data_IF_081020587270
#
_entry.id   IF_081020587270
#
_cell.length_a   1.000
_cell.length_b   1.000
_cell.length_c   1.000
_cell.angle_alpha   90.00
_cell.angle_beta   90.00
_cell.angle_gamma   90.00
#
_symmetry.space_group_name_H-M   'P 1'
#
loop_
_entity.id
_entity.type
_entity.pdbx_description
1 polymer ?
#
# COMPACT_ATOMS: atom_id res chain seq x y z
N UNK A 1 -29.81 5.21 -5.54
CA UNK A 1 -29.84 3.69 -4.89
C UNK A 1 -28.02 3.66 -4.95
N UNK A 2 -27.76 3.47 -3.43
CA UNK A 2 -26.50 3.22 -3.14
C UNK A 2 -26.65 2.06 -2.29
N UNK A 3 -25.28 0.88 -3.08
CA UNK A 3 -25.33 -0.16 -2.32
C UNK A 3 -24.98 -0.13 -1.42
N UNK A 4 -25.44 -0.67 -0.03
CA UNK A 4 -24.93 -0.47 1.66
C UNK A 4 -23.92 -1.87 1.63
N UNK A 5 -22.59 -1.63 1.89
CA UNK A 5 -21.41 -2.82 2.14
C UNK A 5 -21.25 -2.95 3.78
N UNK A 6 -22.55 -3.56 3.95
CA UNK A 6 -22.30 -4.26 5.20
C UNK A 6 -21.49 -5.69 4.95
N UNK A 7 -20.52 -5.72 5.89
CA UNK A 7 -19.14 -6.93 5.19
C UNK A 7 -18.04 -7.10 6.10
N UNK A 8 -18.32 -6.19 7.61
CA UNK A 8 -16.82 -6.52 8.29
C UNK A 8 -16.90 -7.88 8.99
N UNK A 9 -15.84 -8.82 8.97
CA UNK A 9 -15.59 -10.03 10.03
C UNK A 9 -14.97 -11.17 8.57
N UNK A 10 -13.94 -11.40 7.94
CA UNK A 10 -13.21 -12.73 7.76
C UNK A 10 -11.76 -12.27 7.63
N UNK A 11 -11.39 -11.36 7.03
CA UNK A 11 -9.97 -11.39 6.77
C UNK A 11 -8.95 -11.17 7.53
N UNK A 12 -9.10 -11.42 8.41
CA UNK A 12 -7.65 -12.05 9.52
C UNK A 12 -6.84 -13.14 9.40
N UNK A 13 -7.21 -14.25 9.11
CA UNK A 13 -6.36 -15.48 8.68
C UNK A 13 -5.28 -14.87 7.65
N UNK A 14 -5.47 -14.32 6.47
CA UNK A 14 -4.47 -14.17 4.86
C UNK A 14 -3.68 -13.08 5.61
N UNK A 15 -3.86 -12.23 6.48
CA UNK A 15 -2.86 -11.26 6.94
C UNK A 15 -1.72 -12.07 8.01
N UNK A 16 -1.77 -12.95 8.39
CA UNK A 16 -0.62 -13.63 9.27
C UNK A 16 0.39 -14.29 8.34
N UNK A 17 1.75 -13.80 8.29
CA UNK A 17 2.54 -14.64 8.08
C UNK A 17 2.80 -15.93 8.58
N UNK A 18 2.69 -17.32 7.63
CA UNK A 18 3.28 -18.20 7.63
C UNK A 18 3.61 -18.93 8.65
N UNK A 19 5.40 -18.20 9.11
CA UNK A 19 6.16 -18.77 9.87
C UNK A 19 5.52 -18.56 11.58
N UNK A 20 4.56 -17.46 11.54
CA UNK A 20 3.99 -17.13 12.46
C UNK A 20 2.38 -17.98 12.94
N UNK A 21 1.91 -18.55 11.47
CA UNK A 21 1.09 -19.50 11.49
C UNK A 21 1.23 -20.63 11.89
N UNK A 22 2.38 -21.35 11.65
CA UNK A 22 3.18 -22.26 12.37
C UNK A 22 3.70 -22.08 14.12
N UNK A 23 3.80 -21.52 14.25
CA UNK A 23 4.34 -20.94 15.89
C UNK A 23 3.39 -21.44 16.58
N UNK A 24 2.08 -20.38 15.60
CA UNK A 24 0.99 -20.30 16.74
C UNK A 24 0.27 -21.96 16.96
N UNK A 25 0.27 -22.61 15.46
CA UNK A 25 0.18 -24.27 16.03
C UNK A 25 0.90 -25.29 17.04
N UNK A 26 2.52 -24.74 17.01
CA UNK A 26 3.16 -25.37 17.62
C UNK A 26 2.94 -24.99 19.25
N UNK A 27 2.45 -23.69 19.29
CA UNK A 27 2.07 -23.19 20.75
C UNK A 27 0.85 -23.60 21.74
N UNK A 28 -0.18 -24.67 20.57
CA UNK A 28 -1.23 -24.75 20.40
C UNK A 28 -1.23 -26.35 20.56
N UNK A 29 -0.43 -27.06 20.53
CA UNK A 29 -0.12 -28.42 20.95
C UNK A 29 0.92 -28.53 22.32
N UNK A 30 1.44 -27.42 22.56
CA UNK A 30 1.47 -27.63 24.54
C UNK A 30 0.83 -27.97 25.17
N UNK A 31 1.17 -28.21 26.42
CA UNK A 31 0.63 -28.54 27.53
C UNK A 31 -0.09 -26.93 28.15
N UNK A 32 -1.12 -27.22 28.92
CA UNK A 32 -2.18 -25.88 28.95
C UNK A 32 -1.22 -24.86 29.82
N UNK A 33 -0.45 -25.39 30.88
CA UNK A 33 0.48 -24.56 32.06
C UNK A 33 1.55 -24.01 31.14
N UNK A 34 2.35 -24.44 29.65
CA UNK A 34 3.10 -23.94 29.03
C UNK A 34 2.50 -22.84 28.07
N UNK A 35 0.98 -23.37 27.55
CA UNK A 35 0.46 -22.31 26.73
C UNK A 35 0.05 -21.50 27.37
N UNK A 36 -0.53 -21.27 28.55
CA UNK A 36 -0.93 -20.18 28.88
C UNK A 36 0.24 -19.27 29.45
N UNK A 37 1.35 -19.44 29.73
CA UNK A 37 2.34 -18.37 29.91
C UNK A 37 2.83 -17.46 28.61
N UNK A 38 3.19 -18.76 27.65
CA UNK A 38 3.87 -17.95 25.67
C UNK A 38 2.79 -17.44 25.23
N UNK A 39 1.19 -17.61 25.57
CA UNK A 39 0.00 -17.41 24.19
C UNK A 39 -0.31 -15.90 24.43
N UNK A 40 0.25 -15.38 25.50
CA UNK A 40 -0.08 -13.81 25.75
C UNK A 40 1.10 -13.07 24.77
N UNK A 41 2.50 -13.70 24.97
CA UNK A 41 3.21 -13.22 24.25
C UNK A 41 3.43 -13.36 22.65
N UNK A 42 2.91 -14.38 22.08
CA UNK A 42 2.33 -15.01 20.84
C UNK A 42 1.73 -13.69 20.13
N UNK A 43 0.60 -13.67 20.54
CA UNK A 43 -0.86 -12.80 20.58
C UNK A 43 -0.48 -11.23 19.97
N UNK A 44 0.85 -10.69 20.88
CA UNK A 44 1.45 -9.64 21.09
C UNK A 44 2.32 -9.68 19.67
N UNK A 45 3.11 -10.84 19.68
CA UNK A 45 3.85 -10.81 17.86
C UNK A 45 3.09 -10.85 16.49
N UNK A 46 2.07 -11.29 16.72
CA UNK A 46 1.56 -11.53 15.95
C UNK A 46 0.75 -10.54 15.51
N UNK A 47 -0.17 -9.42 16.58
CA UNK A 47 -0.61 -8.05 16.45
C UNK A 47 0.58 -7.64 15.83
N UNK A 48 1.90 -6.96 16.02
CA UNK A 48 2.81 -6.63 16.07
C UNK A 48 3.36 -6.51 14.91
N UNK A 49 3.17 -7.69 13.99
CA UNK A 49 3.81 -8.17 12.64
C UNK A 49 2.59 -7.97 11.79
N UNK A 50 1.46 -8.32 12.33
CA UNK A 50 0.19 -7.92 11.38
C UNK A 50 0.49 -6.49 10.60
N UNK A 51 0.53 -5.78 12.29
CA UNK A 51 -0.14 -4.08 12.12
C UNK A 51 1.56 -3.69 11.20
N UNK A 52 2.58 -3.74 11.64
CA UNK A 52 3.83 -3.65 10.46
C UNK A 52 3.50 -3.69 9.26
N UNK A 53 2.92 -5.15 9.00
CA UNK A 53 2.46 -5.25 7.30
C UNK A 53 1.14 -4.17 6.89
N UNK A 54 0.65 -3.82 7.43
CA UNK A 54 -0.52 -2.96 7.42
C UNK A 54 0.11 -1.92 7.06
N UNK A 55 1.16 -0.98 7.45
CA UNK A 55 1.80 0.33 7.69
C UNK A 55 2.91 0.05 5.70
N UNK A 56 3.14 -0.91 6.08
CA UNK A 56 4.08 -1.22 4.73
C UNK A 56 3.07 -1.20 3.89
N UNK A 57 2.24 -1.57 3.91
CA UNK A 57 1.30 -1.64 2.44
C UNK A 57 0.58 0.12 1.98
N UNK A 58 0.38 0.57 3.09
CA UNK A 58 -0.46 1.90 2.84
C UNK A 58 0.70 2.87 2.56
N UNK A 59 2.34 2.57 2.84
CA UNK A 59 3.44 3.02 2.04
C UNK A 59 3.54 2.84 0.69
N UNK A 60 3.73 1.62 0.51
CA UNK A 60 3.85 1.37 -0.80
C UNK A 60 2.63 1.71 -1.54
N UNK A 61 1.34 1.66 -0.81
CA UNK A 61 0.05 2.15 -1.88
C UNK A 61 0.20 3.83 -2.30
N UNK A 62 1.57 4.45 -1.45
CA UNK A 62 0.98 5.95 -1.43
C UNK A 62 2.22 6.14 -2.44
N UNK A 63 3.65 5.40 -2.35
CA UNK A 63 4.56 5.52 -3.12
C UNK A 63 3.78 5.31 -4.32
N UNK A 64 3.45 4.40 -5.00
CA UNK A 64 2.61 3.67 -5.92
C UNK A 64 1.87 4.97 -6.32
N UNK A 65 1.14 5.71 -5.85
CA UNK A 65 0.10 6.51 -6.18
C UNK A 65 1.22 8.06 -6.91
N UNK A 66 2.04 8.49 -5.68
CA UNK A 66 2.94 9.19 -5.71
C UNK A 66 4.29 8.96 -7.55
N UNK A 67 4.27 7.84 -7.55
CA UNK A 67 4.95 7.66 -8.82
C UNK A 67 3.94 7.78 -9.85
N UNK A 68 2.98 7.50 -10.06
CA UNK A 68 2.21 8.09 -11.18
C UNK A 68 2.04 9.35 -11.53
N UNK A 69 1.94 9.82 -10.14
CA UNK A 69 1.09 11.40 -10.11
C UNK A 69 2.87 12.36 -10.61
N UNK A 70 4.08 12.11 -10.29
CA UNK A 70 5.16 12.08 -11.43
C UNK A 70 5.24 11.89 -12.41
N UNK A 71 4.37 10.73 -13.41
CA UNK A 71 4.29 10.22 -14.63
C UNK A 71 3.41 11.42 -15.31
N UNK A 72 2.57 11.71 -14.69
CA UNK A 72 1.77 12.68 -15.17
C UNK A 72 1.88 14.29 -15.08
N UNK A 73 3.22 14.38 -14.16
CA UNK A 73 3.54 15.93 -14.21
C UNK A 73 4.37 16.01 -15.39
N UNK A 74 5.38 15.06 -15.86
CA UNK A 74 6.66 14.75 -16.80
C UNK A 74 5.45 14.86 -17.48
N UNK A 75 4.67 14.08 -18.46
CA UNK A 75 3.56 14.01 -19.30
C UNK A 75 2.61 16.00 -19.48
N UNK A 76 2.55 16.15 -18.77
CA UNK A 76 1.66 17.92 -18.49
C UNK A 76 3.16 18.92 -19.22
N UNK A 77 4.25 18.68 -18.64
CA UNK A 77 5.58 19.09 -18.74
C UNK A 77 5.63 18.97 -20.22
N UNK A 78 5.91 17.81 -20.85
CA UNK A 78 6.31 17.65 -22.33
C UNK A 78 5.09 18.19 -23.29
N UNK A 79 3.55 18.51 -22.84
CA UNK A 79 2.85 18.85 -23.55
C UNK A 79 3.08 20.48 -23.78
N UNK A 80 2.89 21.08 -22.50
CA UNK A 80 2.94 22.73 -22.13
C UNK A 80 4.45 22.93 -23.23
N UNK A 81 5.24 21.88 -23.21
CA UNK A 81 6.88 22.34 -23.85
C UNK A 81 6.70 22.28 -25.33
N UNK A 82 5.74 21.22 -25.69
CA UNK A 82 5.45 21.17 -27.39
C UNK A 82 4.60 22.66 -27.90
N UNK A 83 3.18 22.38 -26.77
CA UNK A 83 2.72 23.56 -27.56
C UNK A 83 3.53 25.23 -27.30
N UNK A 84 4.41 25.60 -25.84
CA UNK A 84 5.31 27.10 -26.59
C UNK A 84 6.35 26.95 -28.02
N UNK A 85 6.68 25.56 -28.21
CA UNK A 85 7.65 25.28 -29.19
C UNK A 85 6.79 25.76 -30.78
N UNK A 86 5.67 25.07 -30.72
CA UNK A 86 4.67 25.81 -31.78
C UNK A 86 4.40 26.86 -31.80
N UNK A 87 3.62 27.30 -30.87
CA UNK A 87 3.41 29.16 -30.73
C UNK A 87 4.88 29.72 -30.94
N UNK A 88 6.26 29.71 -31.04
CA UNK A 88 7.31 29.92 -30.69
C UNK A 88 7.64 30.24 -32.30
N UNK A 89 7.53 28.69 -33.16
CA UNK A 89 7.49 28.58 -34.48
C UNK A 89 6.57 29.38 -35.39
N UNK A 90 5.32 29.39 -34.99
CA UNK A 90 4.19 30.14 -35.35
C UNK A 90 4.36 32.13 -35.60
N UNK A 91 5.05 32.67 -34.25
CA UNK A 91 5.56 34.05 -34.00
C UNK A 91 6.61 34.32 -35.47
N UNK A 92 7.56 33.34 -34.92
CA UNK A 92 8.61 33.38 -35.98
C UNK A 92 8.51 33.50 -37.59
N UNK A 93 7.19 32.58 -37.87
CA UNK A 93 6.72 32.55 -39.24
C UNK A 93 5.91 33.65 -39.65
N UNK A 94 5.61 34.47 -38.82
CA UNK A 94 4.70 35.80 -38.87
C UNK A 94 5.90 36.87 -38.28
N UNK A 95 6.87 36.86 -38.77
CA UNK A 95 7.92 37.88 -38.43
C UNK A 95 7.98 39.04 -37.12
N UNK A 96 6.81 38.21 -36.05
CA UNK A 96 6.70 38.88 -34.56
C UNK A 96 8.25 38.76 -33.87
N UNK A 97 9.10 37.82 -34.16
CA UNK A 97 10.59 37.24 -33.40
C UNK A 97 10.96 37.55 -34.60
#
# INVERSE_FOLDING_TARGET
>A
MIPNAIGSKTQTADETPIELQEMAKAIESLPARYREVVAPAMARVVECSTRRRRILNLVQEALSQLRLDMKYLIFDLEATRRERDQYKEMLEKDGLL
#
